data_IF_599948828901
#
_entry.id   IF_599948828901
#
_cell.length_a   1.000
_cell.length_b   1.000
_cell.length_c   1.000
_cell.angle_alpha   90.00
_cell.angle_beta   90.00
_cell.angle_gamma   90.00
#
_symmetry.space_group_name_H-M   'P 1'
#
loop_
_entity.id
_entity.type
_entity.pdbx_description
1 polymer ?
#
# COMPACT_ATOMS: atom_id res chain seq x y z
N UNK A 1 -9.42 -34.15 -1.94
CA UNK A 1 -9.04 -32.47 -3.17
C UNK A 1 -8.34 -32.00 -2.31
N UNK A 2 -6.90 -31.68 -2.61
CA UNK A 2 -6.07 -30.83 -2.12
C UNK A 2 -6.99 -29.08 -2.26
N UNK A 3 -7.92 -28.38 -1.52
CA UNK A 3 -8.14 -27.49 -2.25
C UNK A 3 -7.12 -26.58 -2.47
N UNK A 4 -7.10 -26.10 -3.89
CA UNK A 4 -6.18 -25.01 -4.09
C UNK A 4 -6.06 -23.41 -2.99
N UNK A 5 -4.57 -23.20 -2.35
CA UNK A 5 -4.36 -21.81 -1.91
C UNK A 5 -5.04 -20.90 -2.23
N UNK A 6 -6.05 -19.91 -1.45
CA UNK A 6 -6.36 -18.84 -1.62
C UNK A 6 -5.71 -17.93 -0.90
N UNK A 7 -5.35 -16.43 -1.73
CA UNK A 7 -4.47 -15.54 -1.68
C UNK A 7 -5.38 -14.43 -1.03
N UNK A 8 -4.97 -14.45 0.45
CA UNK A 8 -5.92 -13.02 0.71
C UNK A 8 -5.36 -11.72 1.44
N UNK A 9 -4.37 -11.89 0.66
CA UNK A 9 -3.35 -10.87 1.88
C UNK A 9 -2.60 -9.73 0.47
N UNK A 10 -3.83 -9.04 -0.16
CA UNK A 10 -2.92 -7.81 -1.60
C UNK A 10 -2.82 -6.91 -1.06
N UNK A 11 -2.60 -6.24 0.53
CA UNK A 11 -1.72 -5.46 1.09
C UNK A 11 -0.63 -5.25 1.04
N UNK A 12 -0.51 -6.65 1.62
CA UNK A 12 0.98 -6.96 1.76
C UNK A 12 1.84 -7.07 0.46
N UNK A 13 1.38 -7.79 -0.22
CA UNK A 13 1.88 -7.57 -2.11
C UNK A 13 0.62 -8.14 -2.90
N UNK A 14 0.41 -7.42 -4.10
CA UNK A 14 -0.35 -7.87 -5.13
C UNK A 14 0.06 -9.26 -5.89
N UNK A 15 -0.22 -10.15 -6.50
CA UNK A 15 0.38 -11.30 -6.86
C UNK A 15 0.31 -10.33 -8.10
N UNK A 16 2.17 -10.72 -9.07
CA UNK A 16 2.89 -10.04 -10.29
C UNK A 16 1.57 -10.42 -11.27
N UNK A 17 1.03 -9.40 -11.78
CA UNK A 17 -0.19 -9.19 -13.00
C UNK A 17 1.01 -10.07 -14.45
N UNK A 18 0.32 -10.82 -15.17
CA UNK A 18 0.58 -11.06 -16.50
C UNK A 18 1.32 -10.31 -17.55
N UNK A 19 0.67 -9.39 -17.54
CA UNK A 19 1.39 -7.80 -18.20
C UNK A 19 2.38 -7.80 -17.65
N UNK A 20 2.99 -7.33 -16.43
CA UNK A 20 3.86 -6.94 -15.95
C UNK A 20 5.29 -8.11 -16.44
N UNK A 21 5.00 -9.38 -16.16
CA UNK A 21 5.44 -10.85 -16.47
C UNK A 21 5.97 -10.54 -17.86
N UNK A 22 4.94 -10.34 -19.08
CA UNK A 22 5.46 -10.24 -19.82
C UNK A 22 6.67 -9.25 -20.21
N UNK A 23 6.29 -7.86 -19.98
CA UNK A 23 7.03 -7.11 -20.04
C UNK A 23 8.56 -6.97 -19.50
N UNK A 24 8.50 -7.89 -18.25
CA UNK A 24 9.71 -7.51 -17.57
C UNK A 24 10.77 -9.05 -18.49
N UNK A 25 9.99 -9.97 -19.03
CA UNK A 25 10.56 -11.19 -19.77
C UNK A 25 11.29 -10.39 -21.09
N UNK A 26 10.54 -9.50 -21.65
CA UNK A 26 10.72 -8.83 -23.40
C UNK A 26 12.02 -8.14 -22.44
N UNK A 27 12.07 -7.22 -21.47
CA UNK A 27 13.33 -6.63 -21.73
C UNK A 27 14.13 -7.44 -20.79
N UNK A 28 14.30 -8.53 -20.85
CA UNK A 28 15.79 -9.53 -20.42
C UNK A 28 16.70 -9.29 -21.52
N UNK A 29 16.25 -9.56 -22.57
CA UNK A 29 16.79 -9.82 -24.01
C UNK A 29 17.31 -7.83 -24.26
N UNK A 30 17.28 -7.14 -23.40
CA UNK A 30 17.56 -5.75 -24.13
C UNK A 30 19.19 -5.24 -23.40
N UNK A 31 20.19 -5.09 -23.98
CA UNK A 31 21.65 -5.17 -23.23
C UNK A 31 21.82 -3.89 -23.59
N UNK A 32 21.32 -3.11 -23.23
CA UNK A 32 21.42 -1.46 -23.27
C UNK A 32 21.45 -0.53 -21.58
N UNK A 33 22.52 0.20 -21.57
CA UNK A 33 22.64 0.85 -20.44
C UNK A 33 22.06 2.55 -21.13
N UNK A 34 20.78 2.53 -20.26
CA UNK A 34 19.61 3.56 -20.21
C UNK A 34 20.64 4.80 -21.03
N UNK A 35 21.47 5.23 -20.17
CA UNK A 35 22.97 6.34 -20.31
C UNK A 35 23.54 6.18 -21.61
N UNK A 36 23.66 5.59 -22.40
CA UNK A 36 24.71 5.62 -23.55
C UNK A 36 24.07 5.68 -24.73
N UNK A 37 24.38 6.52 -25.36
CA UNK A 37 23.67 6.98 -26.94
C UNK A 37 23.89 6.55 -27.98
N UNK A 38 24.36 5.05 -27.66
CA UNK A 38 24.20 4.48 -29.24
C UNK A 38 22.73 3.86 -29.29
N UNK A 39 22.60 2.88 -30.25
CA UNK A 39 21.14 2.23 -30.38
C UNK A 39 20.99 1.10 -29.30
N UNK A 40 21.49 0.32 -28.58
CA UNK A 40 21.05 -0.33 -27.65
C UNK A 40 20.97 0.35 -26.05
N UNK A 41 21.72 1.56 -25.79
CA UNK A 41 21.32 2.55 -25.21
C UNK A 41 19.95 3.56 -25.25
N UNK A 42 19.62 3.62 -26.19
CA UNK A 42 18.40 4.47 -26.70
C UNK A 42 17.10 3.29 -26.34
N UNK A 43 17.30 2.40 -27.24
CA UNK A 43 16.17 1.32 -26.84
C UNK A 43 15.70 0.74 -25.36
N UNK A 44 17.03 0.76 -24.41
CA UNK A 44 16.81 0.50 -23.37
C UNK A 44 16.11 1.74 -22.39
N UNK A 45 16.13 2.99 -22.66
CA UNK A 45 16.25 4.06 -22.23
C UNK A 45 14.49 3.61 -22.73
N UNK A 46 14.01 3.97 -23.83
CA UNK A 46 12.84 4.02 -24.26
C UNK A 46 12.03 2.98 -23.41
N UNK A 47 12.52 1.85 -22.80
CA UNK A 47 11.82 0.89 -22.05
C UNK A 47 11.32 1.77 -20.96
N UNK A 48 12.68 2.63 -19.93
CA UNK A 48 12.34 3.58 -18.75
C UNK A 48 11.33 4.65 -19.05
N UNK A 49 11.70 5.36 -20.18
CA UNK A 49 10.60 6.30 -20.17
C UNK A 49 8.84 6.03 -20.61
N UNK A 50 8.63 4.39 -21.42
CA UNK A 50 7.42 4.50 -21.16
C UNK A 50 7.30 4.07 -20.08
N UNK A 51 7.91 3.16 -19.24
CA UNK A 51 7.42 2.48 -17.71
C UNK A 51 7.14 4.18 -17.05
N UNK A 52 7.69 5.36 -17.55
CA UNK A 52 7.56 6.16 -16.34
C UNK A 52 5.99 7.11 -17.33
N UNK A 53 5.99 7.19 -18.23
CA UNK A 53 4.44 7.62 -19.22
C UNK A 53 3.46 6.85 -18.32
N UNK A 54 3.57 5.37 -18.35
CA UNK A 54 2.32 4.60 -17.60
C UNK A 54 2.13 4.50 -16.21
N UNK A 55 3.32 5.04 -15.55
CA UNK A 55 2.84 5.50 -13.96
C UNK A 55 2.66 6.59 -14.31
N UNK A 56 2.93 7.88 -14.51
CA UNK A 56 2.40 9.23 -14.56
C UNK A 56 0.72 8.89 -14.92
N UNK A 57 0.35 7.61 -16.12
CA UNK A 57 -0.80 8.23 -16.52
C UNK A 57 -1.94 7.57 -15.15
N UNK A 58 -1.35 6.36 -14.35
CA UNK A 58 -1.95 5.88 -13.29
C UNK A 58 -2.24 7.09 -12.73
N UNK A 59 -1.12 7.95 -12.24
CA UNK A 59 -0.46 8.38 -11.05
C UNK A 59 -1.72 10.01 -10.96
N UNK A 60 -2.28 10.40 -12.52
CA UNK A 60 -2.40 11.96 -12.54
C UNK A 60 -1.26 12.79 -12.58
N UNK A 61 -0.12 12.80 -13.35
CA UNK A 61 0.72 13.66 -12.92
C UNK A 61 1.58 13.46 -14.42
N UNK A 62 2.53 14.45 -14.39
CA UNK A 62 3.16 14.45 -15.41
C UNK A 62 4.30 13.29 -15.51
N UNK A 63 5.01 12.72 -16.60
CA UNK A 63 6.23 12.28 -16.41
C UNK A 63 7.47 11.99 -16.03
N UNK A 64 7.37 13.64 -16.12
CA UNK A 64 8.96 14.29 -16.03
C UNK A 64 8.59 14.54 -14.17
N UNK A 65 7.70 14.37 -13.34
CA UNK A 65 7.39 14.58 -11.69
C UNK A 65 7.73 13.38 -11.56
N UNK A 66 7.97 11.80 -12.20
CA UNK A 66 8.45 10.62 -11.58
C UNK A 66 10.01 10.38 -11.52
N UNK A 67 10.27 10.28 -10.51
CA UNK A 67 11.48 9.43 -10.01
C UNK A 67 11.83 8.39 -9.45
N UNK A 68 12.27 7.12 -9.92
CA UNK A 68 11.78 6.29 -10.12
C UNK A 68 13.01 5.55 -8.59
N UNK A 69 12.74 4.92 -7.64
CA UNK A 69 13.17 4.33 -6.28
C UNK A 69 12.74 2.77 -6.56
N UNK A 70 13.33 2.08 -5.78
CA UNK A 70 13.60 0.69 -5.38
C UNK A 70 12.10 0.25 -4.91
N UNK A 71 12.10 1.16 -3.65
CA UNK A 71 11.04 1.01 -2.90
C UNK A 71 10.26 2.19 -2.49
N UNK A 72 9.02 2.08 -2.20
CA UNK A 72 8.57 3.20 -1.18
C UNK A 72 8.81 3.91 -0.16
N UNK A 73 10.24 3.33 0.59
CA UNK A 73 10.77 3.45 2.07
C UNK A 73 12.16 4.00 1.47
N UNK A 74 12.52 4.06 -0.09
CA UNK A 74 13.45 4.62 -0.70
C UNK A 74 13.45 5.98 -0.94
N UNK A 75 11.94 5.75 -1.42
CA UNK A 75 10.83 6.89 -1.80
C UNK A 75 10.85 8.31 -1.09
N UNK A 76 10.41 7.78 0.09
CA UNK A 76 10.38 8.12 1.64
C UNK A 76 11.64 8.68 2.27
N UNK A 77 12.57 7.85 2.56
CA UNK A 77 14.03 8.77 2.43
C UNK A 77 14.23 9.82 1.95
N UNK A 78 14.40 9.44 0.50
CA UNK A 78 14.60 10.63 -0.19
C UNK A 78 13.87 12.16 -0.21
N UNK A 79 12.70 11.86 -0.07
CA UNK A 79 11.74 12.98 0.57
C UNK A 79 12.48 13.88 1.48
N UNK A 80 12.53 13.04 2.77
CA UNK A 80 12.80 13.42 4.25
C UNK A 80 14.37 13.71 4.29
N UNK A 81 14.86 13.41 3.21
CA UNK A 81 16.38 14.19 3.69
C UNK A 81 16.63 15.70 3.50
N UNK A 82 17.37 15.80 4.65
CA UNK A 82 17.38 17.58 4.88
C UNK A 82 16.45 18.11 5.54
N UNK A 83 15.13 17.16 5.85
CA UNK A 83 14.34 17.89 6.64
C UNK A 83 14.33 17.97 8.08
N UNK A 84 13.50 18.67 9.02
CA UNK A 84 13.76 19.13 10.04
C UNK A 84 11.81 19.43 10.42
N UNK A 85 11.75 19.21 11.72
CA UNK A 85 10.43 19.74 12.28
C UNK A 85 9.15 18.99 11.86
N UNK A 86 9.42 17.43 11.58
CA UNK A 86 8.29 16.38 10.58
C UNK A 86 7.12 16.50 11.39
N UNK A 87 6.27 16.88 10.79
CA UNK A 87 4.54 16.38 11.37
C UNK A 87 3.70 15.18 10.54
N UNK A 88 3.38 14.30 11.21
CA UNK A 88 2.81 13.03 10.62
C UNK A 88 2.50 12.31 11.64
N UNK A 89 0.95 11.54 10.73
CA UNK A 89 -0.20 11.09 11.57
C UNK A 89 0.60 9.56 11.99
N UNK A 90 -0.29 9.19 13.75
CA UNK A 90 0.44 8.60 14.49
C UNK A 90 0.09 6.91 13.39
N UNK A 91 -0.37 6.92 12.35
CA UNK A 91 -0.95 5.84 12.21
C UNK A 91 -0.27 5.48 10.20
N UNK A 92 0.52 6.14 10.15
CA UNK A 92 1.76 6.59 9.19
C UNK A 92 2.41 5.21 9.21
N UNK A 93 2.94 4.21 7.43
CA UNK A 93 3.88 3.10 7.28
C UNK A 93 4.84 3.31 8.32
N UNK A 94 5.68 2.12 8.85
CA UNK A 94 7.03 2.07 9.85
C UNK A 94 8.03 2.78 8.90
N UNK A 95 8.36 2.91 7.43
CA UNK A 95 8.81 3.43 6.94
C UNK A 95 8.77 4.94 6.87
N UNK A 96 7.87 5.35 6.94
CA UNK A 96 7.82 6.92 7.43
C UNK A 96 7.94 7.02 8.76
N UNK A 97 6.89 6.86 9.90
CA UNK A 97 6.96 7.10 10.91
C UNK A 97 8.38 6.77 11.63
N UNK A 98 9.28 5.97 10.74
CA UNK A 98 10.74 5.76 11.60
C UNK A 98 11.56 7.17 11.21
N UNK A 99 11.17 7.74 9.67
CA UNK A 99 11.89 9.14 9.88
C UNK A 99 11.27 10.53 10.43
N UNK A 100 10.13 10.41 11.18
CA UNK A 100 9.72 11.06 11.58
C UNK A 100 10.13 10.77 13.07
N UNK A 101 10.15 10.01 13.73
CA UNK A 101 10.83 9.56 15.08
C UNK A 101 12.39 9.63 14.85
N UNK A 102 13.19 9.52 14.13
CA UNK A 102 14.31 10.11 13.98
C UNK A 102 14.56 11.34 13.62
N UNK A 103 13.95 12.10 13.41
CA UNK A 103 14.02 13.76 13.08
C UNK A 103 13.22 14.41 14.62
N UNK A 104 14.55 15.64 14.80
CA UNK A 104 14.67 16.67 16.40
C UNK A 104 13.76 17.50 15.75
N UNK A 105 12.69 17.54 16.90
CA UNK A 105 11.50 18.83 16.78
C UNK A 105 10.43 18.54 16.07
N UNK A 106 10.21 16.88 15.70
CA UNK A 106 9.05 16.31 14.80
C UNK A 106 7.99 16.28 15.42
N UNK A 107 6.95 15.98 15.56
CA UNK A 107 5.21 16.27 16.26
C UNK A 107 4.74 14.48 15.44
N UNK A 108 4.17 13.97 16.25
CA UNK A 108 3.04 13.01 15.97
C UNK A 108 1.70 13.33 16.11
N UNK A 109 0.95 13.35 15.01
CA UNK A 109 -0.63 13.60 15.50
C UNK A 109 -1.54 12.77 15.38
N UNK A 110 -2.37 12.62 16.26
CA UNK A 110 -3.12 11.78 16.96
C UNK A 110 -4.11 11.37 15.95
N UNK A 111 -4.75 10.23 15.85
CA UNK A 111 -6.22 10.23 15.23
C UNK A 111 -7.52 9.67 16.06
N UNK A 112 -8.49 10.08 15.64
CA UNK A 112 -9.90 9.45 16.08
C UNK A 112 -10.17 8.20 16.12
N UNK A 113 -10.88 7.15 16.90
CA UNK A 113 -11.16 5.81 16.96
C UNK A 113 -11.71 5.36 15.58
N UNK A 114 -12.28 5.98 14.39
CA UNK A 114 -12.66 5.84 13.41
C UNK A 114 -11.38 5.89 12.54
N UNK A 115 -10.20 5.94 12.81
CA UNK A 115 -8.71 6.04 11.89
C UNK A 115 -8.86 7.46 11.02
N UNK A 116 -9.59 8.72 11.45
CA UNK A 116 -9.08 10.16 10.70
C UNK A 116 -8.14 10.68 11.56
N UNK A 117 -7.18 11.34 11.10
CA UNK A 117 -6.24 12.66 11.40
C UNK A 117 -7.00 13.40 12.63
N UNK A 118 -7.00 13.96 13.67
CA UNK A 118 -7.23 14.97 14.00
C UNK A 118 -6.49 15.78 14.43
N UNK A 119 -6.70 17.09 13.46
CA UNK A 119 -5.33 17.54 13.10
C UNK A 119 -6.39 19.33 13.04
N UNK A 120 -5.21 19.80 13.97
CA UNK A 120 -5.27 21.28 13.71
C UNK A 120 -5.17 22.19 12.43
N UNK A 121 -6.18 22.58 11.64
CA UNK A 121 -6.05 23.27 10.35
C UNK A 121 -5.38 24.08 9.98
N UNK A 122 -4.28 25.44 11.28
CA UNK A 122 -3.26 25.66 10.65
C UNK A 122 -2.24 25.44 11.04
N UNK A 123 -1.84 23.82 11.48
CA UNK A 123 -0.29 23.28 11.55
C UNK A 123 -0.36 23.10 10.23
N UNK A 124 1.19 22.54 9.75
CA UNK A 124 1.88 22.60 8.49
C UNK A 124 1.80 20.69 8.63
N UNK A 125 1.34 19.99 7.35
CA UNK A 125 1.34 18.53 7.74
C UNK A 125 2.35 17.88 6.95
N UNK A 126 3.96 17.81 7.15
CA UNK A 126 4.50 16.80 6.47
C UNK A 126 4.66 15.96 5.73
N UNK A 127 3.47 14.79 6.53
CA UNK A 127 3.15 13.60 5.64
C UNK A 127 1.74 13.08 5.86
N UNK A 128 1.08 12.25 4.79
CA UNK A 128 -0.16 12.03 5.30
C UNK A 128 -0.23 10.60 4.24
N UNK A 129 -0.19 9.68 5.20
CA UNK A 129 -1.04 8.20 4.21
C UNK A 129 -2.38 8.03 3.68
N UNK A 130 -2.44 8.10 2.75
CA UNK A 130 -4.04 8.48 2.09
C UNK A 130 -4.95 7.76 2.24
N UNK A 131 -4.16 6.13 2.56
CA UNK A 131 -5.20 5.18 3.15
C UNK A 131 -4.27 4.18 4.23
N UNK A 132 -4.88 3.66 5.19
CA UNK A 132 -4.21 2.87 5.89
C UNK A 132 -3.91 1.48 5.97
N UNK A 133 -2.73 0.75 5.49
CA UNK A 133 -2.29 -0.55 5.03
C UNK A 133 -3.07 -1.69 6.04
N UNK A 134 -3.62 -1.23 7.12
CA UNK A 134 -3.91 -2.08 8.07
C UNK A 134 -5.76 -2.30 7.89
N UNK A 135 -5.85 -0.58 8.10
CA UNK A 135 -7.91 -0.44 8.38
C UNK A 135 -7.98 -0.54 7.13
N UNK A 136 -7.21 0.05 6.09
CA UNK A 136 -8.05 0.01 4.44
C UNK A 136 -8.57 1.93 4.97
N UNK A 137 -8.54 2.45 6.08
CA UNK A 137 -9.46 3.84 6.20
C UNK A 137 -8.85 4.97 5.22
N UNK A 138 -9.71 5.50 4.56
CA UNK A 138 -9.38 6.88 3.69
C UNK A 138 -9.18 7.96 4.56
N UNK A 139 -8.12 8.75 4.28
CA UNK A 139 -8.14 10.07 5.07
C UNK A 139 -8.64 10.99 4.52
N UNK A 140 -9.89 11.84 4.67
CA UNK A 140 -10.03 12.82 4.19
C UNK A 140 -9.70 14.12 4.20
N UNK A 141 -8.59 14.21 4.99
CA UNK A 141 -7.44 15.41 4.54
C UNK A 141 -7.00 15.98 3.63
N UNK A 142 -6.66 14.45 2.95
CA UNK A 142 -5.83 14.98 1.79
C UNK A 142 -6.37 15.59 0.64
N UNK A 143 -7.62 16.31 0.93
CA UNK A 143 -8.51 17.12 -0.55
C UNK A 143 -8.39 18.18 0.33
N UNK A 144 -8.14 18.50 1.24
CA UNK A 144 -8.40 19.75 1.81
C UNK A 144 -7.44 20.74 2.18
N UNK A 145 -6.19 20.18 2.14
CA UNK A 145 -4.93 21.96 2.63
C UNK A 145 -3.67 20.94 2.04
N UNK A 146 -2.81 21.91 1.77
CA UNK A 146 -0.81 21.44 1.67
C UNK A 146 -0.50 20.69 2.29
N UNK A 147 0.05 19.17 1.68
CA UNK A 147 0.55 18.58 2.76
C UNK A 147 2.09 18.50 2.10
N UNK A 148 3.34 17.69 2.89
CA UNK A 148 4.76 17.84 2.10
C UNK A 148 4.89 16.47 0.82
N UNK A 149 4.50 15.32 1.70
CA UNK A 149 3.89 14.00 0.87
C UNK A 149 2.94 13.41 1.57
N UNK A 150 2.26 12.50 0.76
CA UNK A 150 0.94 11.41 0.62
C UNK A 150 1.74 10.26 -0.16
N UNK A 151 1.71 9.44 1.06
CA UNK A 151 1.63 8.35 1.02
C UNK A 151 0.74 7.23 0.00
N UNK A 152 0.66 7.27 -1.00
CA UNK A 152 -0.04 6.96 -2.13
C UNK A 152 -0.08 5.45 -2.29
N UNK A 153 0.41 4.23 -1.41
CA UNK A 153 1.15 3.11 -1.52
C UNK A 153 -0.30 2.29 -1.71
N UNK A 154 -0.93 2.61 -0.92
CA UNK A 154 -2.35 1.67 -0.97
C UNK A 154 -3.48 2.12 -1.89
N UNK A 155 -3.46 3.17 -2.56
CA UNK A 155 -4.72 3.82 -3.34
C UNK A 155 -4.47 3.85 -4.79
N UNK A 156 -2.96 3.93 -5.26
CA UNK A 156 -2.50 3.99 -5.97
C UNK A 156 -3.36 2.21 -6.75
N UNK A 157 -3.77 2.85 -8.13
CA UNK A 157 -4.48 1.45 -9.26
C UNK A 157 -5.51 0.57 -8.23
N UNK A 158 -6.07 1.24 -7.00
CA UNK A 158 -7.08 0.25 -6.25
C UNK A 158 -8.34 1.64 -5.91
N UNK A 159 -8.40 2.78 -6.12
CA UNK A 159 -9.17 3.64 -5.84
C UNK A 159 -8.44 5.04 -6.85
N UNK A 160 -10.16 6.00 -7.52
CA UNK A 160 -9.28 7.25 -8.18
C UNK A 160 -8.24 7.64 -7.23
N UNK A 161 -7.00 7.87 -7.85
CA UNK A 161 -6.14 8.89 -7.41
C UNK A 161 -5.67 9.66 -8.53
N UNK A 162 -5.64 11.14 -8.45
CA UNK A 162 -4.97 12.27 -9.42
C UNK A 162 -3.78 12.55 -8.02
N UNK A 163 -2.79 13.10 -8.82
CA UNK A 163 -1.42 13.53 -7.99
C UNK A 163 -1.66 15.18 -8.25
N UNK A 164 -1.64 15.97 -9.50
CA UNK A 164 -2.54 16.83 -9.70
C UNK A 164 -3.30 17.66 -9.10
N UNK A 165 -4.28 17.15 -8.37
CA UNK A 165 -5.97 17.39 -7.75
C UNK A 165 -5.19 17.26 -6.35
N UNK A 166 -4.08 16.69 -5.69
CA UNK A 166 -3.88 16.60 -4.36
C UNK A 166 -3.06 17.40 -4.27
N UNK A 167 -3.10 18.46 -2.46
CA UNK A 167 -2.96 19.11 -2.59
C UNK A 167 -1.36 19.22 -1.65
N UNK A 168 -0.47 18.26 -2.37
CA UNK A 168 0.86 17.89 -2.12
C UNK A 168 1.78 18.14 -2.33
N UNK A 169 3.06 18.38 -2.20
CA UNK A 169 4.10 18.63 -2.95
C UNK A 169 5.14 17.53 -3.74
N UNK A 170 4.80 16.19 -2.74
CA UNK A 170 5.02 14.92 -3.06
C UNK A 170 4.48 13.81 -2.87
N UNK A 171 4.59 12.68 -3.67
CA UNK A 171 3.39 10.97 -3.20
C UNK A 171 4.70 10.49 -3.44
N UNK A 172 4.35 9.08 -2.69
CA UNK A 172 4.77 7.76 -2.98
C UNK A 172 4.07 6.77 -3.43
N UNK A 173 4.66 6.02 -4.16
CA UNK A 173 4.27 4.39 -4.68
C UNK A 173 4.78 3.15 -4.50
N UNK A 174 4.35 2.42 -5.13
CA UNK A 174 5.13 0.95 -5.01
C UNK A 174 4.30 -0.12 -5.94
N UNK A 175 5.15 -0.52 -6.92
CA UNK A 175 4.90 -1.07 -8.22
C UNK A 175 3.94 -2.81 -8.05
N UNK A 176 4.43 -3.22 -6.39
CA UNK A 176 3.95 -4.44 -6.03
C UNK A 176 2.68 -4.09 -5.06
N UNK A 177 2.24 -3.35 -5.08
CA UNK A 177 0.74 -3.16 -4.29
C UNK A 177 -0.21 -3.29 -5.46
N UNK A 178 0.00 -3.05 -6.86
CA UNK A 178 -1.11 -3.31 -7.68
C UNK A 178 -0.66 -4.25 -8.96
N UNK A 179 -0.27 -4.98 -8.50
CA UNK A 179 0.34 -6.29 -9.37
C UNK A 179 1.66 -6.06 -10.23
N UNK A 180 2.66 -4.77 -10.27
CA UNK A 180 3.95 -5.10 -10.07
C UNK A 180 4.91 -5.30 -10.03
N UNK A 181 6.29 -5.92 -10.12
CA UNK A 181 7.06 -6.43 -9.31
C UNK A 181 7.97 -5.47 -8.20
N UNK A 182 8.22 -6.43 -7.27
CA UNK A 182 9.06 -5.73 -5.76
C UNK A 182 10.27 -5.06 -6.64
N UNK A 183 10.67 -4.22 -5.91
CA UNK A 183 11.99 -3.61 -6.32
C UNK A 183 11.31 -2.41 -7.17
N UNK A 184 10.10 -1.70 -7.54
CA UNK A 184 10.28 -0.79 -8.02
C UNK A 184 9.16 0.25 -7.86
N UNK A 185 9.48 0.97 -7.60
CA UNK A 185 8.40 2.35 -7.21
C UNK A 185 8.87 3.99 -7.29
N UNK A 186 8.05 4.23 -6.78
CA UNK A 186 8.70 5.84 -7.68
C UNK A 186 8.29 6.67 -6.55
N UNK A 187 8.83 7.71 -6.42
CA UNK A 187 8.77 9.33 -6.01
C UNK A 187 8.15 10.25 -7.13
N UNK A 188 6.86 10.75 -6.72
CA UNK A 188 6.29 11.64 -7.44
C UNK A 188 6.50 13.27 -6.88
N UNK A 189 6.76 14.22 -7.73
CA UNK A 189 7.36 15.35 -7.20
C UNK A 189 6.78 16.49 -7.88
N UNK A 190 5.80 17.57 -7.17
CA UNK A 190 5.12 18.42 -7.81
C UNK A 190 6.06 19.55 -8.26
N UNK A 191 5.34 20.05 -9.60
CA UNK A 191 6.22 20.95 -10.30
C UNK A 191 6.85 22.07 -9.75
N UNK A 192 8.09 21.77 -9.50
CA UNK A 192 9.72 22.69 -8.98
C UNK A 192 9.70 22.59 -7.83
N UNK A 193 9.52 21.72 -7.19
CA UNK A 193 9.63 20.78 -6.02
C UNK A 193 11.47 20.03 -6.18
N UNK A 194 11.97 20.40 -5.36
CA UNK A 194 13.46 19.67 -5.57
C UNK A 194 13.48 19.32 -4.36
N UNK A 195 14.56 17.84 -4.22
CA UNK A 195 14.99 17.53 -3.03
C UNK A 195 16.61 16.97 -3.21
N UNK A 196 16.32 17.08 -1.99
CA UNK A 196 18.35 16.30 -2.51
C UNK A 196 19.00 14.95 -2.98
N UNK A 197 20.02 15.32 -3.32
CA UNK A 197 20.47 13.87 -4.05
C UNK A 197 21.95 13.32 -3.48
N UNK A 198 21.78 12.87 -2.14
CA UNK A 198 22.27 12.74 -1.17
C UNK A 198 23.74 11.83 -2.03
N UNK A 199 23.25 10.91 -2.78
CA UNK A 199 24.60 10.00 -3.71
C UNK A 199 24.87 10.73 -5.12
N UNK A 200 24.74 11.94 -5.39
CA UNK A 200 25.35 12.89 -6.31
C UNK A 200 24.60 12.04 -8.14
N UNK A 201 25.28 11.79 -9.27
CA UNK A 201 24.92 11.82 -10.17
C UNK A 201 23.79 11.58 -11.15
N UNK A 202 23.49 12.06 -12.54
CA UNK A 202 22.74 12.13 -13.27
C UNK A 202 21.45 11.60 -13.73
N UNK A 203 21.07 10.27 -13.23
CA UNK A 203 19.99 9.48 -13.70
C UNK A 203 19.02 10.18 -12.91
N UNK A 204 17.55 9.45 -13.16
CA UNK A 204 16.22 10.33 -12.84
C UNK A 204 16.40 11.90 -12.50
N UNK A 205 16.96 12.26 -13.88
CA UNK A 205 16.97 13.83 -14.39
C UNK A 205 18.21 14.70 -12.93
N UNK A 206 18.22 13.56 -12.22
CA UNK A 206 19.77 13.91 -10.87
C UNK A 206 19.16 13.85 -9.60
N UNK A 207 17.83 13.50 -9.46
CA UNK A 207 17.32 13.26 -8.35
C UNK A 207 17.10 11.80 -8.10
N UNK A 208 17.84 10.66 -8.52
CA UNK A 208 18.47 9.45 -8.18
C UNK A 208 19.58 8.85 -8.50
N UNK A 209 20.66 8.37 -8.35
CA UNK A 209 21.88 7.83 -8.62
C UNK A 209 21.44 6.26 -8.84
N UNK A 210 22.56 5.82 -10.06
CA UNK A 210 22.37 4.30 -10.02
C UNK A 210 21.67 4.04 -11.11
N UNK A 211 22.43 3.05 -12.13
CA UNK A 211 21.73 2.53 -13.22
C UNK A 211 20.04 2.20 -13.37
N UNK A 212 19.44 2.33 -13.93
CA UNK A 212 18.32 2.14 -13.82
C UNK A 212 17.89 0.28 -13.94
N UNK A 213 16.83 -0.02 -13.21
CA UNK A 213 16.32 -1.28 -13.06
C UNK A 213 15.44 -1.59 -14.52
N UNK A 214 16.10 -1.60 -15.65
CA UNK A 214 14.93 -1.62 -17.04
C UNK A 214 14.29 -2.66 -16.43
N UNK A 215 14.65 -3.87 -16.21
CA UNK A 215 13.75 -4.80 -16.28
C UNK A 215 12.53 -4.70 -15.54
N UNK A 216 12.71 -4.51 -14.22
CA UNK A 216 12.26 -3.55 -13.23
C UNK A 216 11.29 -3.13 -13.46
N UNK A 217 11.28 -1.50 -13.97
CA UNK A 217 10.71 -0.53 -13.96
C UNK A 217 9.64 -1.15 -15.75
N UNK A 218 10.08 -1.83 -16.48
CA UNK A 218 9.41 -2.27 -17.82
C UNK A 218 8.08 -2.77 -17.40
N UNK A 219 8.26 -3.63 -16.35
CA UNK A 219 7.17 -4.58 -15.38
C UNK A 219 5.91 -3.72 -14.55
N UNK A 220 6.58 -2.47 -13.72
CA UNK A 220 6.72 -1.38 -12.90
C UNK A 220 5.07 -0.99 -14.06
N UNK A 221 5.94 -0.25 -15.18
CA UNK A 221 4.66 0.28 -16.33
C UNK A 221 3.50 -0.37 -16.82
N UNK A 222 4.04 -1.65 -17.13
CA UNK A 222 3.16 -2.28 -17.74
C UNK A 222 1.79 -2.92 -16.53
N UNK A 223 2.43 -2.98 -15.44
CA UNK A 223 0.95 -3.15 -14.32
C UNK A 223 0.84 -1.78 -14.20
N UNK A 224 1.18 -0.46 -13.79
CA UNK A 224 0.50 0.52 -13.74
C UNK A 224 -0.87 1.05 -14.84
N UNK A 225 -0.50 0.35 -16.02
CA UNK A 225 -1.19 0.18 -17.26
C UNK A 225 -2.57 -0.09 -17.10
N UNK A 226 -2.52 -1.90 -16.63
CA UNK A 226 -3.39 -2.87 -16.31
C UNK A 226 -3.87 -2.31 -15.52
N UNK A 227 -3.24 -1.52 -14.23
CA UNK A 227 -4.44 -1.53 -13.44
C UNK A 227 -5.30 -0.18 -12.99
N UNK A 228 -4.55 1.02 -14.14
CA UNK A 228 -5.39 2.01 -14.93
C UNK A 228 -6.86 1.69 -15.78
N UNK A 229 -6.18 0.03 -15.93
CA UNK A 229 -7.83 -0.47 -16.90
C UNK A 229 -8.61 -0.95 -15.94
N UNK A 230 -8.41 -1.34 -14.86
CA UNK A 230 -9.04 -1.96 -14.14
C UNK A 230 -10.30 -0.96 -13.37
N UNK A 231 -9.28 -0.06 -13.27
CA UNK A 231 -9.91 1.71 -12.29
C UNK A 231 -10.94 1.52 -13.53
N UNK A 232 -10.76 2.18 -14.54
CA UNK A 232 -11.44 2.29 -15.86
C UNK A 232 -12.76 2.13 -15.87
N UNK A 233 -12.63 0.50 -15.52
CA UNK A 233 -13.62 -1.00 -16.06
C UNK A 233 -14.39 -0.68 -14.70
N UNK A 234 -14.03 -0.18 -13.60
CA UNK A 234 -15.06 -0.20 -12.25
C UNK A 234 -14.63 -1.56 -11.91
N UNK A 235 -13.77 -2.04 -11.94
CA UNK A 235 -13.23 -3.72 -10.87
C UNK A 235 -13.31 -3.43 -10.15
N UNK A 236 -13.20 -2.49 -9.35
CA UNK A 236 -12.81 -2.27 -7.60
C UNK A 236 -14.50 -2.01 -7.40
N UNK A 237 -15.80 -1.58 -8.02
CA UNK A 237 -16.89 -1.45 -7.18
C UNK A 237 -17.29 -3.04 -6.96
N UNK A 238 -16.82 -4.09 -7.85
CA UNK A 238 -16.94 -5.50 -7.50
C UNK A 238 -16.49 -5.93 -6.38
N UNK A 239 -15.04 -5.39 -6.35
CA UNK A 239 -14.07 -5.65 -5.19
C UNK A 239 -15.06 -5.52 -3.58
N UNK A 240 -15.42 -4.40 -4.37
CA UNK A 240 -16.08 -3.60 -2.65
C UNK A 240 -17.51 -4.69 -2.10
N UNK A 241 -18.09 -4.92 -3.03
CA UNK A 241 -19.17 -5.85 -3.13
C UNK A 241 -18.74 -6.84 -2.70
N UNK A 242 -17.43 -8.13 -2.57
CA UNK A 242 -16.99 -9.18 -2.12
C UNK A 242 -16.46 -8.58 -0.89
N UNK A 243 -16.17 -7.43 -0.87
CA UNK A 243 -15.88 -7.36 0.93
C UNK A 243 -16.65 -7.25 1.84
N UNK A 244 -18.11 -6.43 1.00
CA UNK A 244 -19.29 -6.48 1.91
C UNK A 244 -19.82 -7.58 2.43
N UNK A 245 -19.83 -8.76 1.33
CA UNK A 245 -20.08 -10.15 1.64
C UNK A 245 -19.61 -10.95 2.54
N UNK A 246 -18.18 -10.65 2.51
CA UNK A 246 -17.29 -11.29 3.27
C UNK A 246 -17.70 -11.13 4.77
N UNK A 247 -17.44 -9.71 4.95
CA UNK A 247 -17.75 -8.94 6.20
C UNK A 247 -19.65 -8.91 7.26
N UNK A 248 -20.50 -9.42 6.32
CA UNK A 248 -21.85 -9.65 6.54
C UNK A 248 -21.73 -11.29 7.19
N UNK A 249 -20.91 -12.51 5.96
CA UNK A 249 -20.71 -13.71 6.58
C UNK A 249 -19.94 -14.05 8.39
N UNK A 250 -18.77 -13.13 7.92
CA UNK A 250 -18.30 -13.17 9.06
C UNK A 250 -19.39 -12.53 10.71
N UNK A 251 -19.69 -11.33 10.59
CA UNK A 251 -20.69 -10.72 11.17
C UNK A 251 -22.03 -11.62 11.40
N UNK A 252 -22.01 -12.52 11.06
CA UNK A 252 -23.58 -13.05 11.02
C UNK A 252 -22.96 -14.65 11.72
N UNK A 253 -21.78 -15.27 11.66
CA UNK A 253 -21.49 -16.39 12.27
C UNK A 253 -21.09 -16.00 13.94
N UNK A 254 -19.93 -14.69 13.89
CA UNK A 254 -19.51 -14.73 15.39
C UNK A 254 -19.99 -13.22 15.35
N UNK A 255 -20.84 -12.78 16.90
CA UNK A 255 -21.26 -11.60 16.65
C UNK A 255 -20.73 -10.50 17.58
N UNK A 256 -19.55 -10.57 18.08
CA UNK A 256 -18.11 -10.21 19.25
C UNK A 256 -17.25 -9.50 17.61
N UNK A 257 -17.77 -10.10 16.90
CA UNK A 257 -16.70 -9.53 16.11
C UNK A 257 -16.71 -7.93 15.85
N UNK A 258 -15.45 -6.93 15.96
CA UNK A 258 -15.06 -5.65 15.72
C UNK A 258 -14.66 -5.58 14.25
N UNK A 259 -15.27 -4.83 13.07
CA UNK A 259 -14.86 -4.02 12.33
C UNK A 259 -14.25 -3.09 12.40
N UNK A 260 -12.90 -2.78 11.83
CA UNK A 260 -12.22 -1.59 12.41
C UNK A 260 -12.51 -0.63 10.95
N UNK A 261 -13.09 0.59 11.76
CA UNK A 261 -12.74 1.75 10.55
C UNK A 261 -14.06 1.88 10.00
N UNK A 262 -15.31 0.94 9.74
CA UNK A 262 -16.35 0.67 9.58
C UNK A 262 -17.24 1.79 9.56
N UNK A 263 -17.30 2.79 10.06
CA UNK A 263 -17.66 4.46 10.13
C UNK A 263 -16.64 5.39 9.08
N UNK A 264 -15.71 4.82 8.57
CA UNK A 264 -14.97 6.00 7.50
C UNK A 264 -14.83 5.23 6.19
N UNK A 265 -14.70 6.02 5.54
CA UNK A 265 -14.63 5.74 4.05
C UNK A 265 -12.88 4.48 3.95
N UNK A 266 -13.46 2.89 3.22
CA UNK A 266 -12.38 2.74 3.09
C UNK A 266 -11.76 2.06 1.83
N UNK A 267 -10.80 1.40 1.84
CA UNK A 267 -10.49 0.75 0.36
C UNK A 267 -11.11 -0.27 0.18
N UNK A 268 -11.82 -0.15 -0.98
CA UNK A 268 -12.37 -1.48 -1.45
C UNK A 268 -12.17 -2.92 -1.26
N UNK A 269 -11.09 -2.66 -0.76
CA UNK A 269 -10.86 -4.68 -1.00
C UNK A 269 -10.07 -5.04 0.70
N UNK A 270 -10.23 -4.04 1.68
CA UNK A 270 -9.52 -4.25 2.79
C UNK A 270 -10.71 -4.55 3.90
N UNK A 271 -10.55 -5.34 4.55
CA UNK A 271 -11.55 -5.92 5.86
C UNK A 271 -10.13 -5.93 7.13
N UNK A 272 -10.21 -5.48 8.00
CA UNK A 272 -9.79 -5.70 9.50
C UNK A 272 -10.52 -5.41 10.34
N UNK A 273 -10.54 -6.79 10.93
CA UNK A 273 -11.43 -7.17 11.91
C UNK A 273 -10.84 -7.45 13.40
N UNK A 274 -11.42 -7.61 14.39
CA UNK A 274 -11.09 -8.21 15.47
C UNK A 274 -11.84 -8.94 16.23
N UNK A 275 -11.44 -10.55 16.94
CA UNK A 275 -12.32 -11.18 17.93
C UNK A 275 -11.79 -11.21 19.13
N UNK A 276 -12.41 -10.51 20.29
CA UNK A 276 -11.76 -10.47 21.29
C UNK A 276 -11.21 -11.64 21.91
N UNK A 277 -10.29 -11.54 22.57
CA UNK A 277 -9.80 -13.17 23.38
C UNK A 277 -9.23 -14.05 22.04
N UNK A 278 -9.43 -14.07 21.08
CA UNK A 278 -8.60 -14.52 20.34
C UNK A 278 -7.26 -13.75 19.21
N UNK A 279 -6.15 -14.33 19.47
CA UNK A 279 -5.06 -13.91 18.98
C UNK A 279 -4.80 -14.46 17.65
N UNK A 280 -5.08 -12.79 16.66
CA UNK A 280 -4.54 -12.95 15.65
C UNK A 280 -3.70 -13.51 15.01
N UNK A 281 -2.48 -13.66 15.64
CA UNK A 281 -1.59 -14.40 14.92
C UNK A 281 -1.87 -16.36 15.41
N UNK A 282 -2.99 -16.59 16.01
CA UNK A 282 -3.82 -18.20 16.02
C UNK A 282 -4.22 -18.47 14.99
N UNK A 283 -5.13 -16.71 14.53
CA UNK A 283 -6.05 -16.89 13.86
C UNK A 283 -5.33 -16.89 11.99
N UNK A 284 -3.85 -16.40 12.13
CA UNK A 284 -3.17 -16.43 10.56
C UNK A 284 -2.76 -17.96 10.49
N UNK A 285 -2.75 -18.69 12.04
CA UNK A 285 -1.65 -19.85 11.30
C UNK A 285 -3.15 -21.05 11.64
N UNK A 286 -3.87 -20.71 11.54
CA UNK A 286 -5.12 -21.31 11.77
C UNK A 286 -5.80 -21.47 10.11
N UNK A 287 -5.86 -20.43 9.73
CA UNK A 287 -6.00 -20.02 8.49
C UNK A 287 -5.20 -20.32 7.13
N UNK A 288 -4.11 -20.47 7.59
CA UNK A 288 -2.75 -20.61 7.16
C UNK A 288 -2.77 -22.35 6.79
N UNK A 289 -2.90 -23.17 7.60
CA UNK A 289 -3.62 -24.48 7.51
C UNK A 289 -4.42 -24.94 7.19
N UNK A 290 -5.74 -23.84 6.85
CA UNK A 290 -6.99 -24.02 5.86
C UNK A 290 -6.55 -23.53 4.55
N UNK A 291 -5.65 -23.34 4.35
CA UNK A 291 -5.25 -23.05 3.01
C UNK A 291 -5.27 -21.39 2.28
N UNK A 292 -5.53 -20.74 3.45
CA UNK A 292 -5.98 -19.43 2.97
C UNK A 292 -4.69 -18.44 3.74
N UNK A 293 -4.22 -17.25 2.58
CA UNK A 293 -2.61 -16.64 3.23
C UNK A 293 -3.95 -15.25 3.41
N UNK A 294 -3.36 -14.58 4.44
CA UNK A 294 -3.67 -13.60 5.61
C UNK A 294 -2.89 -13.15 6.67
N UNK A 295 -3.39 -11.64 6.58
CA UNK A 295 -2.32 -11.03 7.67
C UNK A 295 -2.55 -11.11 9.08
N UNK A 296 -2.08 -10.88 10.22
CA UNK A 296 -2.46 -10.34 11.52
C UNK A 296 -2.43 -8.59 11.53
N UNK A 297 -3.10 -7.97 11.97
CA UNK A 297 -3.17 -6.72 12.27
C UNK A 297 -1.63 -5.78 12.20
N UNK A 298 -0.87 -6.75 13.04
CA UNK A 298 0.42 -6.63 13.29
C UNK A 298 2.09 -7.34 12.71
N UNK A 299 1.56 -7.44 11.46
CA UNK A 299 2.68 -8.16 10.49
C UNK A 299 3.72 -7.45 10.19
N UNK A 300 4.65 -6.93 11.26
CA UNK A 300 5.83 -6.28 11.52
C UNK A 300 7.01 -6.85 10.55
N UNK A 301 7.43 -6.65 9.39
CA UNK A 301 9.40 -6.83 8.74
C UNK A 301 9.88 -7.53 9.45
N UNK A 302 9.75 -7.84 10.63
CA UNK A 302 10.68 -8.34 11.30
C UNK A 302 10.42 -9.52 12.38
N UNK A 303 9.01 -10.01 11.98
CA UNK A 303 9.21 -11.43 12.64
C UNK A 303 8.27 -11.66 14.27
N UNK A 304 8.63 -10.55 14.77
CA UNK A 304 8.10 -10.43 16.56
C UNK A 304 6.77 -9.74 15.76
N UNK A 305 5.88 -10.52 16.36
CA UNK A 305 4.00 -9.43 16.86
C UNK A 305 3.89 -8.86 18.04
N UNK A 306 4.25 -7.86 17.34
CA UNK A 306 3.68 -6.23 18.37
C UNK A 306 2.17 -6.15 18.02
N UNK A 307 1.73 -5.65 19.15
CA UNK A 307 -0.20 -5.45 18.77
C UNK A 307 0.13 -3.66 17.75
N UNK A 308 -0.76 -3.82 17.21
CA UNK A 308 -1.03 -3.08 16.14
C UNK A 308 -0.71 -1.53 16.77
N UNK A 309 0.67 -0.85 16.20
CA UNK A 309 0.29 0.96 16.60
C UNK A 309 -0.64 1.36 16.15
N UNK A 310 -1.24 1.08 14.85
CA UNK A 310 -2.50 2.01 14.31
C UNK A 310 -3.97 1.62 15.16
N UNK A 311 -4.05 0.45 15.51
CA UNK A 311 -5.43 0.19 16.46
C UNK A 311 -5.15 0.51 17.80
N UNK A 312 -3.58 0.96 18.29
CA UNK A 312 -3.67 1.57 19.40
C UNK A 312 -4.15 2.72 19.47
N UNK A 313 -3.77 3.39 18.25
CA UNK A 313 -3.55 4.83 18.07
C UNK A 313 -5.29 5.35 17.97
N UNK A 314 -6.01 4.42 17.36
CA UNK A 314 -7.22 4.59 17.05
C UNK A 314 -8.24 4.11 18.38
N UNK A 315 -7.15 4.10 19.94
CA UNK A 315 -7.84 3.78 20.87
C UNK A 315 -8.18 2.11 21.51
N UNK A 316 -7.73 1.39 20.66
CA UNK A 316 -8.00 -0.06 21.17
C UNK A 316 -6.58 -0.59 22.18
N UNK A 317 -6.82 -1.06 23.08
CA UNK A 317 -6.15 -1.64 23.85
C UNK A 317 -5.51 -2.92 23.36
N UNK A 318 -4.00 -3.03 24.31
CA UNK A 318 -2.84 -4.17 23.60
C UNK A 318 -3.45 -5.45 23.36
N UNK A 319 -4.71 -5.90 24.29
CA UNK A 319 -5.14 -7.26 24.48
C UNK A 319 -6.01 -7.20 22.84
N UNK A 320 -7.17 -6.14 22.91
CA UNK A 320 -7.98 -6.09 21.45
C UNK A 320 -7.15 -5.64 20.49
N UNK A 321 -5.83 -5.04 20.13
CA UNK A 321 -5.14 -5.28 19.15
C UNK A 321 -4.97 -5.85 18.42
N UNK A 322 -3.89 -7.25 19.86
CA UNK A 322 -3.50 -8.21 19.42
C UNK A 322 -4.71 -9.52 18.61
N UNK A 323 -5.59 -9.12 18.33
CA UNK A 323 -7.10 -10.19 18.06
C UNK A 323 -7.10 -9.78 16.73
N UNK A 324 -6.55 -8.81 16.26
CA UNK A 324 -6.44 -8.27 14.76
C UNK A 324 -6.38 -9.31 13.51
N UNK A 325 -7.48 -8.82 12.66
CA UNK A 325 -6.84 -9.86 11.32
C UNK A 325 -7.15 -9.18 10.45
N UNK A 326 -6.32 -9.17 9.05
CA UNK A 326 -6.43 -8.39 8.24
C UNK A 326 -7.12 -9.43 6.71
N UNK A 327 -7.84 -9.59 6.05
CA UNK A 327 -8.31 -10.26 4.99
C UNK A 327 -7.75 -8.56 3.68
N UNK A 328 -7.16 -8.79 3.00
CA UNK A 328 -7.16 -7.96 1.24
C UNK A 328 -7.54 -9.38 0.58
N UNK A 329 -8.20 -8.32 -0.66
CA UNK A 329 -8.66 -9.02 -1.65
C UNK A 329 -8.25 -8.20 -3.08
N UNK A 330 -8.62 -8.83 -3.60
CA UNK A 330 -7.83 -8.68 -5.74
C UNK A 330 -8.85 -8.93 -6.65
N UNK A 331 -8.47 -8.51 -7.38
CA UNK A 331 -9.40 -8.70 -9.14
C UNK A 331 -10.11 -10.22 -9.20
N UNK A 332 -8.70 -11.20 -8.79
CA UNK A 332 -9.04 -11.93 -9.26
C UNK A 332 -9.40 -12.99 -7.91
N UNK A 333 -9.77 -12.42 -7.17
CA UNK A 333 -11.16 -13.25 -5.72
C UNK A 333 -11.72 -13.60 -6.17
N UNK A 334 -12.57 -14.09 -6.04
CA UNK A 334 -14.12 -15.01 -6.44
C UNK A 334 -14.89 -14.63 -4.94
N UNK A 335 -16.28 -14.74 -5.30
CA UNK A 335 -17.28 -15.13 -4.17
C UNK A 335 -16.80 -16.45 -2.87
N UNK A 336 -16.69 -17.34 -4.09
CA UNK A 336 -16.65 -18.96 -3.90
C UNK A 336 -15.44 -18.45 -2.64
N UNK A 337 -14.46 -17.95 -3.20
CA UNK A 337 -13.36 -17.77 -2.02
C UNK A 337 -13.37 -17.34 -0.85
N UNK A 338 -13.73 -16.14 -0.65
CA UNK A 338 -14.39 -15.78 0.44
C UNK A 338 -15.42 -15.91 1.34
N UNK A 339 -16.78 -16.93 0.43
CA UNK A 339 -17.41 -17.54 1.42
C UNK A 339 -16.83 -18.44 2.03
N UNK A 340 -15.61 -19.37 1.50
CA UNK A 340 -14.96 -20.38 1.44
C UNK A 340 -13.88 -20.13 2.84
N UNK A 341 -13.55 -18.86 2.89
CA UNK A 341 -12.59 -18.33 3.91
C UNK A 341 -13.73 -18.12 5.35
N UNK A 342 -14.70 -17.41 5.16
CA UNK A 342 -15.37 -17.32 6.04
C UNK A 342 -16.39 -18.47 6.75
N UNK A 343 -16.76 -19.68 5.65
CA UNK A 343 -16.53 -20.74 6.68
C UNK A 343 -15.18 -21.32 7.76
N UNK A 344 -14.23 -21.23 7.27
CA UNK A 344 -13.00 -22.14 7.56
C UNK A 344 -12.43 -21.31 9.27
N UNK A 345 -13.17 -19.77 8.55
CA UNK A 345 -12.67 -18.53 9.90
C UNK A 345 -13.37 -19.28 11.03
N UNK A 346 -15.04 -19.10 10.93
CA UNK A 346 -16.13 -19.44 11.98
C UNK A 346 -15.95 -20.99 12.41
N UNK A 347 -15.61 -22.12 11.57
CA UNK A 347 -15.48 -23.44 12.00
C UNK A 347 -14.44 -23.44 13.03
N UNK A 348 -13.27 -22.57 12.75
CA UNK A 348 -12.12 -22.49 13.78
C UNK A 348 -12.36 -21.38 15.23
N UNK A 349 -13.02 -20.26 14.77
CA UNK A 349 -13.28 -19.63 15.98
C UNK A 349 -14.19 -20.72 16.95
N UNK A 350 -15.29 -21.39 16.62
CA UNK A 350 -16.20 -22.26 17.19
C UNK A 350 -15.16 -23.62 17.71
N UNK A 351 -13.81 -24.45 17.02
CA UNK A 351 -13.01 -24.90 18.29
C UNK A 351 -12.30 -24.33 19.27
N UNK A 352 -12.13 -22.67 18.71
CA UNK A 352 -11.51 -21.92 19.49
C UNK A 352 -12.26 -21.50 21.48
N UNK A 353 -13.44 -20.88 20.83
CA UNK A 353 -14.25 -21.05 21.98
C UNK A 353 -14.94 -21.86 22.66
N UNK A 354 -15.07 -23.17 22.06
CA UNK A 354 -15.18 -24.93 23.29
C UNK A 354 -13.79 -24.85 23.68
N UNK A 355 -13.08 -24.43 24.13
CA UNK A 355 -11.71 -24.57 24.46
C UNK A 355 -11.52 -23.74 25.99
N UNK A 356 -12.23 -22.74 25.84
CA UNK A 356 -12.39 -21.68 26.93
C UNK A 356 -13.10 -21.70 27.56
#
# INVERSE_FOLDING_TARGET
MRHLRVYLDWNATAPLRQEARDAMIAAMDVVGNPSSVHSEGRVAKALVERARAQVADLAGCDPQDIAFTSSATEAAQMWFAGKSDLTGAEIEHDAVIAQIEACAGSEIIPVDPDGQIIWDKNAPLSTLQVANSETGVLQSAVKRRPIGMVDATQVIGKVPFNFSEAYAQAAICSGHKFGGPKGAAALILGKGVEIENALGGGQEMGRRSGTENVIGLAGFGAAAQAAKRDLDAGIWAEIDKLRNILEKALAESVKETIFVGNRSARLPNTSCFLTPGWKGETQVMQMDLAGFAVSAGSACSSGKVRASRVLRAMGFSDQEASCALRVSIGPNTTEDQVLRFAEAWTAAYKRHAARR
#
